data_IF_611394769983
#
_entry.id   IF_611394769983
#
_cell.length_a   1.000
_cell.length_b   1.000
_cell.length_c   1.000
_cell.angle_alpha   90.00
_cell.angle_beta   90.00
_cell.angle_gamma   90.00
#
_symmetry.space_group_name_H-M   'P 1'
#
loop_
_entity.id
_entity.type
_entity.pdbx_description
1 polymer ?
#
# COMPACT_ATOMS: atom_id res chain seq x y z
N UNK A 1 -49.38 25.58 -54.13
CA UNK A 1 -47.65 26.12 -53.46
C UNK A 1 -47.65 25.14 -51.95
N UNK A 2 -47.08 23.86 -52.40
CA UNK A 2 -46.78 23.01 -51.28
C UNK A 2 -45.86 23.45 -50.46
N UNK A 3 -45.61 23.74 -48.92
CA UNK A 3 -44.91 24.18 -48.06
C UNK A 3 -43.94 23.34 -47.70
N UNK A 4 -42.41 23.10 -47.97
CA UNK A 4 -41.45 22.57 -47.53
C UNK A 4 -40.96 23.06 -46.29
N UNK A 5 -40.86 21.00 -45.83
CA UNK A 5 -40.49 21.37 -44.31
C UNK A 5 -39.38 20.40 -44.41
N UNK A 6 -38.34 21.48 -43.72
CA UNK A 6 -36.65 20.97 -43.71
C UNK A 6 -36.83 20.09 -42.22
N UNK A 7 -36.46 18.58 -42.37
CA UNK A 7 -36.18 17.88 -41.65
C UNK A 7 -34.91 18.24 -41.07
N UNK A 8 -35.11 18.54 -39.65
CA UNK A 8 -33.95 18.87 -38.97
C UNK A 8 -32.65 17.65 -38.63
N UNK A 9 -31.77 17.51 -39.14
CA UNK A 9 -30.74 16.54 -38.77
C UNK A 9 -30.50 16.22 -37.17
N UNK A 10 -30.70 15.53 -36.60
CA UNK A 10 -30.49 15.10 -35.43
C UNK A 10 -28.52 15.03 -35.76
N UNK A 11 -28.08 15.79 -35.38
CA UNK A 11 -26.36 15.43 -34.96
C UNK A 11 -26.97 14.09 -33.97
N UNK A 12 -25.94 13.56 -34.25
CA UNK A 12 -26.06 11.96 -33.61
C UNK A 12 -24.27 12.04 -32.78
N UNK A 13 -24.35 12.81 -31.90
CA UNK A 13 -23.30 13.09 -31.52
C UNK A 13 -22.77 11.66 -30.45
N UNK A 14 -22.16 10.68 -30.88
CA UNK A 14 -21.67 9.70 -30.35
C UNK A 14 -21.12 10.25 -29.05
N UNK A 15 -21.54 10.25 -27.96
CA UNK A 15 -20.74 9.83 -26.75
C UNK A 15 -20.15 8.87 -26.87
N UNK A 16 -18.79 9.21 -26.81
CA UNK A 16 -17.78 8.05 -26.29
C UNK A 16 -18.20 7.69 -25.00
N UNK A 17 -18.27 7.01 -24.59
CA UNK A 17 -18.45 5.92 -23.25
C UNK A 17 -16.82 5.71 -23.30
N UNK A 18 -15.83 6.74 -22.95
CA UNK A 18 -14.91 6.56 -22.01
C UNK A 18 -15.08 5.56 -20.66
N UNK A 19 -14.78 4.39 -20.88
CA UNK A 19 -14.75 3.21 -19.82
C UNK A 19 -13.61 3.84 -19.00
N UNK A 20 -13.74 4.50 -17.97
CA UNK A 20 -13.00 4.92 -17.06
C UNK A 20 -11.65 3.57 -17.32
N UNK A 21 -10.86 3.56 -17.05
CA UNK A 21 -9.81 2.90 -17.26
C UNK A 21 -9.76 2.45 -15.56
N UNK A 22 -10.18 1.42 -15.19
CA UNK A 22 -10.55 1.02 -13.47
C UNK A 22 -8.48 0.20 -13.16
N UNK A 23 -7.78 0.69 -12.52
CA UNK A 23 -6.75 0.17 -12.09
C UNK A 23 -7.15 -1.10 -11.12
N UNK A 24 -5.96 -1.99 -11.29
CA UNK A 24 -6.58 -3.40 -10.32
C UNK A 24 -4.95 -3.23 -9.80
N UNK A 25 -4.92 -3.68 -8.67
CA UNK A 25 -3.86 -3.64 -7.47
C UNK A 25 -4.10 -5.30 -6.52
N UNK A 26 -2.50 -6.01 -6.75
CA UNK A 26 -2.75 -6.50 -6.24
C UNK A 26 -1.72 -6.71 -4.92
N UNK A 27 -1.97 -6.64 -3.82
CA UNK A 27 -0.75 -6.59 -2.80
C UNK A 27 -0.60 -7.50 -1.65
N UNK A 28 0.69 -8.08 -1.75
CA UNK A 28 0.55 -9.01 -1.17
C UNK A 28 1.61 -8.80 0.38
N UNK A 29 0.73 -9.22 1.94
CA UNK A 29 1.14 -8.78 3.08
C UNK A 29 1.86 -9.92 3.88
N UNK A 30 2.98 -9.39 4.61
CA UNK A 30 3.59 -10.39 5.50
C UNK A 30 2.63 -10.49 6.69
N UNK A 31 2.14 -10.05 6.99
CA UNK A 31 1.32 -9.73 8.25
C UNK A 31 -0.10 -10.00 7.73
N UNK A 32 -0.90 -10.92 8.61
CA UNK A 32 -2.04 -11.85 8.50
C UNK A 32 -3.37 -10.80 8.66
N UNK A 33 -3.29 -9.60 9.48
CA UNK A 33 -4.75 -9.07 9.62
C UNK A 33 -4.00 -6.98 9.09
N UNK A 34 -2.98 -6.37 9.89
CA UNK A 34 -2.85 -5.66 10.04
C UNK A 34 -2.98 -4.50 8.63
N UNK A 35 -1.90 -5.32 8.00
CA UNK A 35 -1.45 -4.33 6.48
C UNK A 35 -2.43 -4.56 5.74
N UNK A 36 -3.27 -6.04 5.49
CA UNK A 36 -4.33 -6.32 4.43
C UNK A 36 -5.26 -5.43 4.85
N UNK A 37 -5.96 -5.21 5.98
CA UNK A 37 -6.77 -4.91 6.41
C UNK A 37 -7.08 -3.28 6.36
N UNK A 38 -5.44 -2.51 6.36
CA UNK A 38 -5.34 -1.23 5.77
C UNK A 38 -5.52 -0.66 4.75
N UNK A 39 -5.05 -1.88 3.92
CA UNK A 39 -5.12 -1.33 2.49
C UNK A 39 -6.73 -1.96 1.71
N UNK A 40 -7.03 -2.93 1.93
CA UNK A 40 -8.56 -2.98 1.92
C UNK A 40 -9.62 -2.55 2.82
N UNK A 41 -8.82 -1.63 3.00
CA UNK A 41 -10.07 0.08 3.61
C UNK A 41 -10.12 0.94 3.28
N UNK A 42 -8.98 0.91 1.77
CA UNK A 42 -9.14 1.99 0.89
C UNK A 42 -9.92 1.62 -0.11
N UNK A 43 -11.43 3.28 -0.30
CA UNK A 43 -12.52 3.39 -0.88
C UNK A 43 -12.16 3.90 -2.15
N UNK A 44 -11.71 3.54 -3.54
CA UNK A 44 -11.33 3.57 -4.37
C UNK A 44 -12.47 3.72 -5.48
N UNK A 45 -12.76 5.05 -5.93
CA UNK A 45 -13.74 5.04 -7.32
C UNK A 45 -13.46 4.58 -8.32
N UNK A 46 -12.37 4.53 -9.19
CA UNK A 46 -11.99 4.08 -10.10
C UNK A 46 -10.62 3.13 -10.52
N UNK A 47 -10.36 2.49 -9.16
CA UNK A 47 -9.57 1.02 -8.77
C UNK A 47 -9.99 0.55 -8.08
N UNK A 48 -9.51 -0.55 -7.81
CA UNK A 48 -9.44 -2.22 -7.23
C UNK A 48 -8.59 -2.83 -6.37
N UNK A 49 -8.81 -3.08 -5.09
CA UNK A 49 -7.49 -3.33 -4.10
C UNK A 49 -8.06 -4.88 -4.19
N UNK A 50 -6.66 -5.89 -3.58
CA UNK A 50 -6.82 -7.25 -3.40
C UNK A 50 -5.82 -7.32 -2.31
N UNK A 51 -5.72 -7.01 -1.27
CA UNK A 51 -4.89 -6.90 -0.48
C UNK A 51 -4.67 -8.58 0.37
N UNK A 52 -3.70 -9.44 0.46
CA UNK A 52 -3.69 -10.42 1.12
C UNK A 52 -2.43 -10.79 2.03
N UNK A 53 -2.93 -11.22 3.17
CA UNK A 53 -1.71 -11.63 4.53
C UNK A 53 -1.63 -12.86 4.35
N UNK A 54 -0.05 -12.94 4.64
CA UNK A 54 0.23 -15.02 3.80
C UNK A 54 0.73 -15.09 5.39
N UNK A 55 1.52 -14.14 6.44
CA UNK A 55 2.22 -14.90 7.60
C UNK A 55 3.38 -15.90 7.00
N UNK A 56 3.99 -15.38 6.11
CA UNK A 56 5.64 -15.29 5.15
C UNK A 56 6.38 -14.76 5.53
N UNK A 57 7.64 -14.66 5.96
CA UNK A 57 8.60 -13.68 6.22
C UNK A 57 9.50 -13.52 4.44
N UNK A 58 10.05 -12.14 4.51
CA UNK A 58 10.59 -11.68 2.94
C UNK A 58 10.82 -12.90 2.17
N UNK A 59 12.19 -13.52 1.65
CA UNK A 59 12.19 -13.91 0.74
C UNK A 59 10.94 -14.82 0.59
N UNK A 60 10.41 -16.43 1.38
CA UNK A 60 9.12 -16.60 1.22
C UNK A 60 8.17 -15.94 0.68
N UNK A 61 7.74 -15.08 1.51
CA UNK A 61 6.78 -13.63 0.92
C UNK A 61 6.80 -13.45 -0.71
N UNK A 62 7.95 -13.03 -1.54
CA UNK A 62 8.24 -12.91 -2.74
C UNK A 62 7.88 -13.87 -3.20
N UNK A 63 8.18 -15.14 -2.99
CA UNK A 63 8.09 -16.22 -3.73
C UNK A 63 6.86 -16.72 -3.61
N UNK A 64 5.57 -16.45 -2.84
CA UNK A 64 4.96 -16.64 -2.52
C UNK A 64 3.72 -15.87 -3.14
N UNK A 65 4.22 -15.00 -3.19
CA UNK A 65 3.70 -13.77 -3.73
C UNK A 65 3.98 -14.06 -5.65
N UNK A 66 4.94 -14.55 -5.97
CA UNK A 66 4.55 -15.17 -7.39
C UNK A 66 3.96 -16.04 -7.65
N UNK A 67 3.54 -17.15 -6.81
CA UNK A 67 2.81 -17.98 -7.14
C UNK A 67 1.34 -17.65 -7.07
N UNK A 68 0.50 -16.96 -6.30
CA UNK A 68 -0.60 -15.89 -5.92
C UNK A 68 -1.04 -15.04 -7.30
N UNK A 69 0.03 -14.28 -7.99
CA UNK A 69 0.00 -13.80 -9.02
C UNK A 69 -0.22 -14.74 -10.37
N UNK A 70 0.32 -15.88 -10.23
CA UNK A 70 0.45 -16.64 -11.59
C UNK A 70 -0.80 -17.40 -10.99
N UNK A 71 -1.66 -17.45 -10.12
CA UNK A 71 -2.93 -18.40 -9.38
C UNK A 71 -4.15 -17.24 -9.90
N UNK A 72 -3.49 -16.44 -9.72
CA UNK A 72 -4.87 -15.44 -10.43
C UNK A 72 -5.18 -14.84 -11.84
N UNK A 73 -3.54 -15.26 -12.31
CA UNK A 73 -4.07 -15.48 -14.00
C UNK A 73 -4.35 -16.11 -14.65
N UNK A 74 -4.10 -17.37 -14.11
CA UNK A 74 -4.77 -18.39 -14.31
C UNK A 74 -6.37 -18.98 -14.65
N UNK A 75 -6.68 -17.90 -13.62
CA UNK A 75 -8.26 -17.59 -13.18
C UNK A 75 -8.60 -16.37 -14.10
N UNK A 76 -8.05 -15.80 -15.17
CA UNK A 76 -8.39 -14.35 -15.97
C UNK A 76 -8.00 -13.15 -15.35
N UNK A 77 -7.75 -13.36 -13.55
CA UNK A 77 -7.41 -12.03 -13.06
C UNK A 77 -6.49 -11.26 -13.22
N UNK A 78 -6.22 -10.05 -14.01
CA UNK A 78 -4.76 -9.66 -14.75
C UNK A 78 -4.87 -8.17 -13.57
N UNK A 79 -4.09 -8.22 -13.11
CA UNK A 79 -3.78 -7.19 -11.86
C UNK A 79 -2.87 -6.29 -12.71
N UNK A 80 -3.19 -4.42 -12.75
CA UNK A 80 -1.73 -3.75 -13.19
C UNK A 80 -1.43 -3.23 -12.71
N UNK A 81 -1.39 -3.56 -11.25
CA UNK A 81 0.05 -3.02 -10.05
C UNK A 81 0.42 -4.24 -9.03
N UNK A 82 1.56 -4.83 -8.86
CA UNK A 82 1.36 -5.73 -7.89
C UNK A 82 2.55 -5.21 -7.15
N UNK A 83 2.12 -5.39 -5.54
CA UNK A 83 3.25 -4.99 -4.66
C UNK A 83 3.19 -6.44 -3.80
N UNK A 84 4.37 -6.10 -2.74
CA UNK A 84 4.68 -6.81 -1.38
C UNK A 84 5.21 -5.69 -0.83
N UNK A 85 4.38 -5.81 0.67
CA UNK A 85 4.56 -5.61 1.77
C UNK A 85 5.30 -6.65 2.97
N UNK A 86 6.63 -5.84 3.42
CA UNK A 86 6.82 -6.44 4.52
C UNK A 86 7.91 -5.55 5.41
N UNK A 87 8.35 -6.24 6.44
CA UNK A 87 8.87 -5.42 7.92
C UNK A 87 10.26 -5.98 7.19
N UNK A 88 11.16 -5.50 8.14
CA UNK A 88 12.60 -5.64 8.01
C UNK A 88 12.81 -6.60 9.35
N UNK A 89 12.09 -6.03 10.70
CA UNK A 89 12.34 -6.81 11.51
C UNK A 89 13.53 -7.44 12.48
N UNK A 90 13.93 -8.88 12.36
CA UNK A 90 15.27 -8.81 12.48
C UNK A 90 15.80 -9.80 11.66
N UNK A 91 14.95 -10.02 10.40
CA UNK A 91 16.30 -10.05 9.47
C UNK A 91 17.25 -10.04 9.24
N UNK A 92 18.36 -10.75 8.51
CA UNK A 92 19.74 -10.22 8.11
C UNK A 92 19.51 -9.06 7.08
N UNK A 93 20.58 -8.23 7.48
CA UNK A 93 20.78 -7.04 6.17
C UNK A 93 20.42 -8.01 5.05
N UNK A 94 21.32 -8.79 4.58
CA UNK A 94 21.43 -9.85 3.34
C UNK A 94 20.25 -10.17 2.83
N UNK A 95 19.13 -10.99 3.43
CA UNK A 95 17.94 -11.53 3.18
C UNK A 95 17.13 -10.31 2.78
N UNK A 96 17.03 -9.32 3.90
CA UNK A 96 16.06 -8.34 3.25
C UNK A 96 16.32 -7.08 2.04
N UNK A 97 17.20 -7.08 1.90
CA UNK A 97 17.94 -6.29 1.02
C UNK A 97 17.42 -7.47 -0.46
N UNK A 98 17.90 -8.97 -0.38
CA UNK A 98 17.44 -9.15 -1.38
C UNK A 98 16.08 -10.13 -1.52
N UNK A 99 15.34 -9.88 -0.58
CA UNK A 99 13.94 -9.84 -0.82
C UNK A 99 13.83 -8.65 -2.15
N UNK A 100 14.02 -7.30 -1.20
CA UNK A 100 14.16 -6.52 -2.19
C UNK A 100 14.07 -6.82 -3.82
N UNK A 101 15.59 -6.92 -4.34
CA UNK A 101 15.81 -7.50 -5.18
C UNK A 101 15.12 -8.46 -6.24
N UNK A 102 14.76 -9.51 -5.12
CA UNK A 102 14.13 -10.60 -5.86
C UNK A 102 12.51 -9.61 -6.11
N UNK A 103 11.73 -9.54 -5.60
CA UNK A 103 10.61 -8.80 -5.72
C UNK A 103 10.46 -8.25 -7.34
N UNK A 104 11.18 -6.85 -7.27
CA UNK A 104 11.50 -6.30 -8.18
C UNK A 104 11.95 -6.76 -9.53
N UNK A 105 12.48 -7.67 -9.57
CA UNK A 105 13.24 -9.13 -10.58
C UNK A 105 12.08 -9.62 -11.18
N UNK A 106 10.92 -9.60 -10.19
CA UNK A 106 9.78 -10.35 -10.48
C UNK A 106 8.89 -10.00 -10.91
N UNK A 107 9.39 -8.11 -11.04
CA UNK A 107 7.97 -7.29 -11.76
C UNK A 107 6.99 -7.31 -10.07
N UNK A 108 7.56 -7.12 -8.91
CA UNK A 108 6.45 -6.83 -7.83
C UNK A 108 7.16 -5.35 -7.78
N UNK A 109 6.13 -3.95 -7.07
CA UNK A 109 6.90 -2.97 -6.37
C UNK A 109 6.94 -3.46 -4.84
N UNK A 110 7.18 -2.83 -3.74
CA UNK A 110 7.97 -3.28 -2.70
C UNK A 110 7.55 -2.16 -2.18
N UNK A 111 7.10 -2.51 -0.83
CA UNK A 111 6.31 -1.48 0.64
C UNK A 111 6.91 -2.22 1.67
N UNK A 112 8.22 -1.31 2.27
CA UNK A 112 8.93 -2.09 3.24
C UNK A 112 8.91 -0.88 4.71
N UNK A 113 8.21 -1.88 5.83
CA UNK A 113 8.90 -0.60 6.75
C UNK A 113 10.44 -1.53 7.94
N UNK A 114 11.49 -0.68 7.81
CA UNK A 114 12.46 -0.45 8.98
C UNK A 114 11.85 -0.86 10.29
N UNK A 115 11.76 -1.79 11.28
CA UNK A 115 11.43 -2.48 12.41
C UNK A 115 9.98 -3.04 11.77
N UNK A 116 9.08 -2.46 12.11
CA UNK A 116 7.30 -3.24 11.68
C UNK A 116 6.43 -1.92 11.20
N UNK A 117 5.27 -2.27 10.37
CA UNK A 117 4.45 -1.84 9.64
C UNK A 117 4.38 -0.59 10.72
N UNK A 118 3.86 -0.92 12.09
CA UNK A 118 3.32 0.02 12.73
C UNK A 118 3.95 1.36 12.47
N UNK A 119 5.60 1.46 12.51
CA UNK A 119 6.07 2.72 12.06
C UNK A 119 5.73 3.63 10.80
N UNK A 120 5.24 3.15 10.17
CA UNK A 120 4.15 3.83 9.18
C UNK A 120 2.82 4.68 9.78
N UNK A 121 2.34 3.96 10.97
CA UNK A 121 1.19 4.60 11.53
C UNK A 121 1.54 5.74 12.84
N UNK A 122 2.92 5.17 13.01
CA UNK A 122 3.73 6.31 14.35
C UNK A 122 3.49 7.49 13.00
N UNK A 123 3.87 7.94 12.08
CA UNK A 123 4.53 8.64 11.22
C UNK A 123 2.87 9.80 10.64
N UNK A 124 1.88 9.51 11.47
CA UNK A 124 0.73 10.44 11.08
C UNK A 124 0.64 11.35 11.96
N UNK A 125 1.07 10.75 13.41
CA UNK A 125 1.15 11.44 14.56
C UNK A 125 2.47 12.48 14.80
N UNK A 126 3.37 11.77 14.68
CA UNK A 126 4.51 12.98 14.91
C UNK A 126 5.79 12.24 13.95
N UNK A 127 7.09 12.89 13.55
CA UNK A 127 8.22 12.65 13.11
C UNK A 127 9.32 12.17 14.05
N UNK A 128 9.46 11.11 13.92
CA UNK A 128 10.15 10.02 14.62
C UNK A 128 11.22 9.39 13.85
N UNK A 129 12.49 10.27 14.48
CA UNK A 129 13.78 10.44 13.80
C UNK A 129 14.87 9.03 14.51
N UNK A 130 15.84 8.48 14.33
CA UNK A 130 16.77 7.58 14.57
C UNK A 130 15.76 5.71 14.76
N UNK A 131 16.55 4.66 15.65
CA UNK A 131 16.39 4.24 16.04
C UNK A 131 15.20 3.82 17.16
N UNK A 132 13.95 3.18 16.80
CA UNK A 132 13.19 3.05 18.28
C UNK A 132 12.72 1.24 17.36
N UNK A 133 13.15 0.40 18.78
CA UNK A 133 12.56 -0.62 18.57
C UNK A 133 11.28 -0.61 18.35
N UNK A 134 10.95 -2.01 17.66
CA UNK A 134 9.25 -2.11 17.31
C UNK A 134 8.45 -2.59 18.40
N UNK A 135 9.04 -3.17 20.00
CA UNK A 135 8.33 -3.43 20.87
C UNK A 135 7.80 -1.96 21.40
N UNK A 136 8.02 -0.91 21.43
CA UNK A 136 7.76 0.33 22.06
C UNK A 136 6.82 1.05 20.46
N UNK A 137 6.52 0.21 19.58
CA UNK A 137 5.68 1.05 18.61
C UNK A 137 3.84 0.57 19.27
N UNK A 138 3.64 -0.11 19.71
CA UNK A 138 2.08 -0.29 20.13
C UNK A 138 1.98 0.53 21.78
N UNK A 139 2.75 1.17 22.36
CA UNK A 139 2.56 1.84 23.42
C UNK A 139 2.39 3.35 23.16
N UNK A 140 3.54 3.62 21.98
CA UNK A 140 3.53 5.18 21.61
C UNK A 140 2.25 5.10 20.66
N UNK A 141 1.66 4.03 19.55
CA UNK A 141 0.48 4.18 19.08
C UNK A 141 -0.32 4.67 19.62
N UNK A 142 -0.53 3.57 21.16
CA UNK A 142 -2.01 3.88 22.02
C UNK A 142 -2.02 5.28 22.82
N UNK A 143 -0.53 5.90 23.06
CA UNK A 143 -0.23 7.11 23.77
C UNK A 143 -0.79 7.67 22.97
N UNK A 144 -0.52 8.65 21.26
CA UNK A 144 -0.54 9.68 20.28
C UNK A 144 -2.76 9.00 20.22
N UNK A 145 -3.05 8.14 20.06
CA UNK A 145 -3.85 7.46 19.79
C UNK A 145 -5.24 7.71 20.78
N UNK A 146 -4.88 7.77 22.01
CA UNK A 146 -5.80 7.72 22.90
C UNK A 146 -6.59 6.30 23.49
N UNK A 147 -6.60 5.45 22.58
CA UNK A 147 -6.66 4.11 22.97
C UNK A 147 -5.43 3.12 22.93
N UNK A 148 -6.14 2.18 23.68
CA UNK A 148 -5.16 0.93 23.49
C UNK A 148 -5.38 0.50 21.93
N UNK A 149 -3.86 0.43 21.10
CA UNK A 149 -3.84 -0.14 19.92
C UNK A 149 -3.97 -1.59 19.97
N UNK A 150 -3.97 -2.54 19.03
CA UNK A 150 -4.70 -3.64 19.23
C UNK A 150 -4.13 -4.44 18.03
N UNK A 151 -3.30 -5.36 17.43
CA UNK A 151 -3.37 -6.05 16.21
C UNK A 151 -4.47 -7.15 16.12
N UNK A 152 -5.68 -6.67 17.00
CA UNK A 152 -6.72 -7.93 16.81
C UNK A 152 -7.84 -6.80 15.49
N UNK A 153 -8.69 -7.77 14.80
CA UNK A 153 -9.66 -8.12 13.89
C UNK A 153 -10.11 -6.47 13.92
N UNK A 154 -10.86 -6.50 15.17
CA UNK A 154 -11.65 -5.76 15.36
C UNK A 154 -11.07 -4.47 15.52
N UNK A 155 -9.84 -3.86 15.23
CA UNK A 155 -8.92 -2.60 15.50
C UNK A 155 -8.45 -2.49 14.17
N UNK A 156 -7.57 -3.43 13.57
CA UNK A 156 -7.22 -3.15 12.65
C UNK A 156 -8.16 -3.02 11.13
N UNK A 157 -9.22 -3.36 11.38
CA UNK A 157 -10.29 -2.66 10.21
C UNK A 157 -10.83 -1.02 10.29
N UNK A 158 -10.51 -0.73 11.33
CA UNK A 158 -10.78 0.49 12.12
C UNK A 158 -9.84 1.78 11.96
N UNK A 159 -7.93 1.45 11.80
CA UNK A 159 -7.40 1.95 12.06
C UNK A 159 -7.02 3.18 10.64
N UNK A 160 -7.31 2.68 9.45
CA UNK A 160 -7.30 3.01 8.39
C UNK A 160 -8.27 4.44 8.27
N UNK A 161 -9.51 4.65 9.47
CA UNK A 161 -10.22 5.60 9.39
C UNK A 161 -9.99 6.56 10.19
N UNK A 162 -9.03 6.20 11.27
CA UNK A 162 -8.66 6.95 12.02
C UNK A 162 -7.30 7.74 12.00
N UNK A 163 -6.69 7.18 11.23
CA UNK A 163 -5.20 7.39 10.53
C UNK A 163 -5.59 8.73 9.19
N UNK A 164 -6.74 8.12 8.52
CA UNK A 164 -7.04 8.79 7.34
C UNK A 164 -6.73 10.48 7.32
N UNK A 165 -7.21 11.38 8.40
CA UNK A 165 -7.14 12.53 8.23
C UNK A 165 -5.65 12.98 8.45
N UNK A 166 -4.65 12.52 9.28
CA UNK A 166 -3.29 12.87 9.13
C UNK A 166 -1.96 12.04 8.01
N UNK A 167 -2.69 11.08 6.88
CA UNK A 167 -1.89 10.64 5.84
C UNK A 167 -0.99 11.38 5.19
N UNK A 168 -1.65 12.97 4.81
CA UNK A 168 -0.86 13.74 3.82
C UNK A 168 0.30 14.18 4.85
N UNK A 169 0.40 14.51 5.73
CA UNK A 169 1.20 14.55 6.89
C UNK A 169 2.32 13.17 7.15
N UNK A 170 1.52 12.19 7.27
CA UNK A 170 2.56 10.61 6.80
C UNK A 170 3.09 10.56 5.99
N UNK A 171 2.67 10.77 4.54
CA UNK A 171 3.24 10.76 3.50
C UNK A 171 4.74 11.60 3.68
N UNK A 172 4.44 13.23 3.87
CA UNK A 172 5.68 13.82 3.71
C UNK A 172 6.67 13.61 5.07
N UNK A 173 6.33 13.31 5.86
CA UNK A 173 7.39 12.88 6.86
C UNK A 173 8.45 11.67 6.48
N UNK A 174 7.17 10.49 6.18
CA UNK A 174 8.24 8.88 5.76
C UNK A 174 9.08 9.79 4.25
N UNK A 175 8.98 10.57 3.20
CA UNK A 175 9.73 10.74 2.66
C UNK A 175 10.50 11.62 2.86
N UNK A 176 10.13 12.38 3.84
CA UNK A 176 11.70 13.51 4.53
C UNK A 176 12.19 12.42 5.23
N UNK A 177 11.97 11.64 5.93
CA UNK A 177 13.09 10.52 6.25
C UNK A 177 14.01 9.59 5.40
N UNK A 178 13.30 9.06 4.71
CA UNK A 178 13.78 8.51 3.38
C UNK A 178 14.87 9.06 3.03
N UNK A 179 14.67 10.02 2.40
CA UNK A 179 15.78 11.40 1.79
C UNK A 179 16.90 11.50 2.44
N UNK A 180 16.75 11.43 3.71
CA UNK A 180 17.38 11.36 4.70
C UNK A 180 18.53 10.39 4.53
N UNK A 181 18.98 9.53 4.27
CA UNK A 181 19.52 8.16 3.95
C UNK A 181 19.91 8.02 2.47
N UNK A 182 19.82 8.76 1.74
CA UNK A 182 20.17 8.79 0.58
C UNK A 182 20.17 7.79 -0.23
N UNK A 183 21.94 6.98 -0.64
CA UNK A 183 22.11 5.65 -1.08
C UNK A 183 22.51 4.00 -0.18
N UNK A 184 21.71 4.65 1.20
CA UNK A 184 22.12 3.59 1.75
C UNK A 184 21.11 2.27 1.88
N UNK A 185 21.77 1.58 1.85
CA UNK A 185 20.58 0.11 1.93
C UNK A 185 19.87 0.13 2.46
N UNK A 186 18.87 -0.07 2.20
CA UNK A 186 17.18 -0.15 2.91
C UNK A 186 17.08 -0.85 4.35
N UNK A 187 18.29 -2.01 4.24
CA UNK A 187 18.31 -2.72 5.65
C UNK A 187 19.18 -1.97 6.83
N UNK A 188 19.39 -0.60 6.53
CA UNK A 188 20.59 -0.06 7.13
C UNK A 188 19.73 1.60 7.55
N UNK A 189 18.73 1.72 6.13
CA UNK A 189 17.72 3.00 6.57
C UNK A 189 17.42 3.06 7.91
N UNK A 190 17.60 2.94 9.45
CA UNK A 190 16.71 2.61 10.90
C UNK A 190 15.58 3.67 10.86
N UNK A 191 14.48 3.36 10.74
CA UNK A 191 12.85 4.18 11.49
C UNK A 191 13.08 4.62 10.14
N UNK A 192 13.10 3.95 8.58
CA UNK A 192 12.42 4.45 7.86
C UNK A 192 11.29 3.73 6.87
N UNK A 193 10.37 3.82 6.04
CA UNK A 193 9.39 2.93 5.50
C UNK A 193 9.11 3.77 4.30
N UNK A 194 8.55 2.62 3.17
CA UNK A 194 8.68 2.85 1.69
C UNK A 194 6.90 2.58 1.25
N UNK A 195 5.96 2.62 2.85
CA UNK A 195 4.41 2.25 2.15
C UNK A 195 3.84 3.45 2.11
N UNK A 196 4.32 4.74 2.50
CA UNK A 196 3.97 5.90 1.34
C UNK A 196 3.92 6.38 -0.12
N UNK A 197 4.86 5.40 -0.41
CA UNK A 197 4.90 4.88 -2.15
C UNK A 197 3.51 4.33 -2.95
N UNK A 198 3.10 3.34 -1.85
CA UNK A 198 2.04 2.57 -2.55
C UNK A 198 0.60 3.63 -2.16
N UNK A 199 0.32 3.85 -0.85
CA UNK A 199 -0.35 5.14 -0.02
C UNK A 199 -0.18 5.74 -1.22
N UNK A 200 0.32 6.79 -1.76
CA UNK A 200 -0.09 7.57 -2.69
C UNK A 200 -0.23 6.94 -4.06
N UNK A 201 0.41 5.93 -4.18
CA UNK A 201 -0.61 5.26 -5.69
C UNK A 201 -1.91 4.68 -5.60
N UNK A 202 -2.68 4.56 -4.46
CA UNK A 202 -3.67 3.94 -4.01
C UNK A 202 -4.50 5.53 -3.82
N UNK A 203 -3.74 6.25 -3.50
CA UNK A 203 -4.76 7.70 -3.69
C UNK A 203 -5.17 8.63 -4.81
N UNK A 204 -4.21 8.12 -5.81
CA UNK A 204 -4.61 8.64 -7.12
C UNK A 204 -6.12 8.23 -7.74
N UNK A 205 -6.90 7.02 -7.19
CA UNK A 205 -8.19 6.71 -6.90
C UNK A 205 -8.86 6.93 -6.39
N UNK A 206 -8.67 7.78 -5.41
CA UNK A 206 -10.18 8.04 -4.28
C UNK A 206 -11.22 8.93 -5.07
#
# INVERSE_FOLDING_TARGET
>A
MARYNPRQERSLKRHSNYRDIKQSFLIICEGVNTEPDYFNAFRLTSASVKALGKGLNTIKLVQEAVIVRNEEQRKGHNFDQYWVVFDKDDFSNHDFNEAIRLAESNGFQVAYSNQAFEYWFLLHFNMYRGYIHRNDYEQMLSQQMKVKYSKKDYFTTKIYGMLLPYQPEAISRARKILAEFGNTPPSQAVSSTTVFKLVEELNRFI
#
